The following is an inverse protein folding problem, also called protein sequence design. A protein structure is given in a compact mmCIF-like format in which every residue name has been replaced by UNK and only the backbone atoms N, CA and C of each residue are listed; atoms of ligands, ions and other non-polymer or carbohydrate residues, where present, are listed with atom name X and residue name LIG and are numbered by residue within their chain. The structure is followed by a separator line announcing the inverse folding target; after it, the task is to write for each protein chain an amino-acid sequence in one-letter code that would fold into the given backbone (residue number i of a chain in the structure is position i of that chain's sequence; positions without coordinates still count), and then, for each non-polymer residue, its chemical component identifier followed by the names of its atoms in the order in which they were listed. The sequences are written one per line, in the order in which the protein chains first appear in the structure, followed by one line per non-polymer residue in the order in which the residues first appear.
data_IF_456849575808
#
_entry.id   IF_456849575808
#
_cell.length_a   1.000
_cell.length_b   1.000
_cell.length_c   1.000
_cell.angle_alpha   90.00
_cell.angle_beta   90.00
_cell.angle_gamma   90.00
#
_symmetry.space_group_name_H-M   'P 1'
#
loop_
_entity.id
_entity.type
_entity.pdbx_description
1 polymer ?
#
# COMPACT_ATOMS: atom_id res chain seq x y z
N UNK A 1 -2.91 27.20 -30.30
CA UNK A 1 -4.08 26.53 -30.49
C UNK A 1 -3.93 24.64 -29.83
N UNK A 2 -4.78 24.85 -28.29
CA UNK A 2 -4.52 23.49 -28.10
C UNK A 2 -5.70 22.94 -28.63
N UNK A 3 -5.20 21.45 -29.20
CA UNK A 3 -6.14 20.40 -30.01
C UNK A 3 -6.26 19.33 -28.81
N UNK A 4 -7.51 19.25 -28.16
CA UNK A 4 -7.48 17.98 -27.33
C UNK A 4 -8.42 18.35 -25.91
N UNK A 5 -8.34 17.67 -25.19
CA UNK A 5 -9.63 18.27 -23.94
C UNK A 5 -8.74 17.91 -23.07
N UNK A 6 -8.41 18.78 -21.84
CA UNK A 6 -8.66 18.86 -20.45
C UNK A 6 -9.38 18.35 -19.80
N UNK A 7 -9.32 17.84 -18.18
CA UNK A 7 -9.92 17.14 -17.30
C UNK A 7 -9.09 17.55 -16.20
N UNK A 8 -10.02 18.17 -14.71
CA UNK A 8 -9.37 18.58 -13.83
C UNK A 8 -10.65 17.62 -13.05
N UNK A 9 -10.19 16.68 -12.08
CA UNK A 9 -10.32 15.25 -11.25
C UNK A 9 -10.24 15.81 -10.21
N UNK A 10 -11.19 15.85 -8.78
CA UNK A 10 -11.20 15.86 -7.79
C UNK A 10 -11.47 14.72 -7.25
N UNK A 11 -10.28 13.91 -6.56
CA UNK A 11 -11.01 12.43 -6.63
C UNK A 11 -11.30 12.04 -5.03
N UNK A 12 -12.02 11.29 -4.70
CA UNK A 12 -12.72 11.60 -3.17
C UNK A 12 -11.67 10.07 -2.82
N UNK A 13 -11.55 10.16 -1.04
CA UNK A 13 -10.93 9.02 -0.33
C UNK A 13 -9.38 8.73 -1.03
N UNK A 14 -9.00 9.67 -1.16
CA UNK A 14 -7.38 10.11 -1.93
C UNK A 14 -6.34 9.18 -0.76
N UNK A 15 -6.70 9.53 0.53
CA UNK A 15 -5.69 9.18 1.94
C UNK A 15 -5.84 8.04 2.20
N UNK A 16 -6.68 7.12 1.97
CA UNK A 16 -6.97 6.03 2.41
C UNK A 16 -7.25 4.66 1.59
N UNK A 17 -7.56 5.17 -0.13
CA UNK A 17 -7.57 3.92 -1.29
C UNK A 17 -7.04 4.99 -2.56
N UNK A 18 -5.76 5.29 -2.10
CA UNK A 18 -5.13 5.76 -3.35
C UNK A 18 -5.48 4.82 -4.73
N UNK A 19 -5.74 5.99 -6.13
CA UNK A 19 -5.95 5.05 -6.79
C UNK A 19 -7.36 4.36 -7.32
N UNK A 20 -8.22 4.22 -6.06
CA UNK A 20 -9.18 3.15 -6.52
C UNK A 20 -10.46 3.90 -7.03
N UNK A 21 -10.53 5.63 -6.33
CA UNK A 21 -12.11 6.19 -6.86
C UNK A 21 -10.96 6.51 -8.44
N UNK A 22 -9.96 7.15 -8.91
CA UNK A 22 -9.59 7.36 -10.10
C UNK A 22 -9.51 5.87 -11.13
N UNK A 23 -9.84 4.69 -10.95
CA UNK A 23 -10.57 3.59 -11.72
C UNK A 23 -11.40 3.95 -12.34
N UNK A 24 -12.46 4.35 -11.48
CA UNK A 24 -13.75 4.55 -12.73
C UNK A 24 -13.78 6.42 -13.36
N UNK A 25 -12.51 7.02 -13.31
CA UNK A 25 -12.32 8.37 -13.83
C UNK A 25 -11.36 8.04 -15.31
N UNK A 26 -10.34 7.05 -14.82
CA UNK A 26 -9.88 6.45 -15.87
C UNK A 26 -10.14 5.85 -17.06
N UNK A 27 -11.52 5.18 -16.84
CA UNK A 27 -12.11 4.33 -17.42
C UNK A 27 -13.44 5.25 -18.24
N UNK A 28 -14.22 6.38 -18.03
CA UNK A 28 -15.12 7.65 -18.22
C UNK A 28 -14.15 7.82 -19.20
N UNK A 29 -12.40 8.35 -18.39
CA UNK A 29 -12.05 9.76 -19.81
C UNK A 29 -11.23 9.08 -20.64
N UNK A 30 -10.44 8.09 -20.31
CA UNK A 30 -9.70 7.21 -21.07
C UNK A 30 -8.34 8.15 -21.36
N UNK A 31 -7.62 8.83 -20.47
CA UNK A 31 -6.21 10.02 -20.71
C UNK A 31 -5.11 9.47 -21.37
N UNK A 32 -4.79 10.10 -22.09
CA UNK A 32 -3.65 9.68 -22.93
C UNK A 32 -2.42 9.82 -21.82
N UNK A 33 -2.37 10.80 -21.05
CA UNK A 33 -1.39 11.26 -19.82
C UNK A 33 -1.88 11.90 -18.55
N UNK A 34 -1.64 11.83 -17.73
CA UNK A 34 -2.01 12.10 -16.63
C UNK A 34 -1.09 12.95 -15.82
N UNK A 35 -1.63 13.79 -14.87
CA UNK A 35 -0.62 15.32 -13.64
C UNK A 35 -1.15 14.50 -12.61
N UNK A 36 -0.26 14.60 -11.64
CA UNK A 36 -0.28 14.42 -10.55
C UNK A 36 0.18 15.71 -9.49
N UNK A 37 -1.02 16.12 -8.74
CA UNK A 37 -1.06 17.37 -8.43
C UNK A 37 -0.72 17.82 -6.64
N UNK A 38 -0.58 16.44 -6.69
CA UNK A 38 0.31 16.52 -5.49
C UNK A 38 1.81 17.61 -5.15
N UNK A 39 1.92 17.64 -3.84
CA UNK A 39 3.45 18.79 -3.47
C UNK A 39 3.91 18.01 -3.76
N UNK A 40 5.15 18.86 -4.67
CA UNK A 40 6.65 18.28 -5.32
C UNK A 40 7.58 19.42 -5.06
N UNK A 41 7.23 20.44 -4.54
CA UNK A 41 7.85 21.68 -4.57
C UNK A 41 8.27 22.12 -6.09
N UNK A 42 7.44 21.78 -6.80
CA UNK A 42 7.69 22.28 -8.37
C UNK A 42 8.56 21.11 -8.86
N UNK A 43 9.22 20.46 -8.55
CA UNK A 43 9.98 19.37 -8.73
C UNK A 43 9.03 18.18 -10.04
N UNK A 44 9.46 17.82 -10.61
CA UNK A 44 8.94 16.94 -11.85
C UNK A 44 8.92 15.55 -11.18
N UNK A 45 8.14 14.92 -10.87
CA UNK A 45 7.90 13.50 -10.15
C UNK A 45 7.61 12.45 -11.66
N UNK A 46 8.58 11.72 -11.82
CA UNK A 46 8.46 10.30 -12.61
C UNK A 46 8.29 8.83 -12.11
N UNK A 47 7.65 8.92 -10.87
CA UNK A 47 7.87 8.18 -10.23
C UNK A 47 7.31 7.82 -8.73
N UNK A 48 6.83 7.09 -8.14
CA UNK A 48 6.49 7.13 -6.61
C UNK A 48 6.55 5.37 -6.09
N UNK A 49 6.93 5.52 -4.75
CA UNK A 49 6.79 4.04 -4.11
C UNK A 49 5.11 3.91 -3.63
N UNK A 50 4.39 2.63 -4.00
CA UNK A 50 3.73 1.80 -3.94
C UNK A 50 3.15 1.78 -2.30
N UNK A 51 1.99 1.76 -2.08
CA UNK A 51 1.55 0.87 -0.53
C UNK A 51 0.81 -0.26 -0.67
N UNK A 52 1.39 -0.77 0.48
CA UNK A 52 0.25 -2.44 0.65
C UNK A 52 -0.21 -2.13 2.55
N UNK A 53 -1.08 -2.60 2.60
CA UNK A 53 -1.93 -2.29 4.22
C UNK A 53 -1.62 -4.54 4.26
N UNK A 54 -0.95 -4.94 5.18
CA UNK A 54 -0.62 -6.15 5.04
C UNK A 54 -1.37 -6.38 6.29
N UNK A 55 -2.08 -7.43 6.23
CA UNK A 55 -3.01 -8.45 8.07
C UNK A 55 -2.71 -9.54 7.66
N UNK A 56 -2.02 -9.52 9.13
CA UNK A 56 -1.89 -10.69 9.75
C UNK A 56 -2.82 -11.07 10.97
N UNK A 57 -2.85 -12.87 10.93
CA UNK A 57 -4.12 -12.77 11.75
C UNK A 57 -3.70 -14.32 12.83
N UNK A 58 -3.74 -14.04 13.87
CA UNK A 58 -3.50 -15.33 14.56
C UNK A 58 -5.26 -16.06 15.39
N UNK A 59 -4.83 -17.13 15.71
CA UNK A 59 -6.30 -17.67 15.70
C UNK A 59 -5.64 -18.70 17.54
N UNK A 60 -6.39 -18.84 18.28
CA UNK A 60 -6.26 -19.55 19.69
C UNK A 60 -7.57 -20.25 19.44
N UNK A 61 -8.06 -20.76 21.32
CA UNK A 61 -8.53 -21.28 21.71
C UNK A 61 -9.36 -20.50 23.11
N UNK A 62 -10.52 -20.20 23.11
CA UNK A 62 -10.31 -19.05 24.34
C UNK A 62 -10.59 -20.40 25.69
N UNK A 63 -10.49 -19.56 26.61
CA UNK A 63 -10.38 -20.29 28.24
C UNK A 63 -10.84 -19.14 29.28
N UNK A 64 -11.02 -19.41 30.24
CA UNK A 64 -11.16 -18.60 31.54
C UNK A 64 -9.53 -18.61 31.77
N UNK A 65 -9.31 -17.17 31.84
CA UNK A 65 -7.77 -16.95 32.31
C UNK A 65 -7.27 -17.38 33.80
N UNK A 66 -8.24 -18.15 34.60
CA UNK A 66 -7.75 -18.89 36.01
C UNK A 66 -7.15 -20.13 35.62
N UNK A 67 -7.46 -20.86 33.82
CA UNK A 67 -7.23 -22.00 33.40
C UNK A 67 -6.37 -22.05 32.47
N UNK A 68 -5.80 -21.02 31.81
CA UNK A 68 -5.16 -21.02 31.00
C UNK A 68 -4.47 -22.33 29.91
N UNK A 69 -4.15 -23.13 30.64
CA UNK A 69 -4.11 -24.87 29.57
C UNK A 69 -4.63 -25.18 29.08
N UNK A 70 -6.45 -24.72 29.34
CA UNK A 70 -7.26 -25.28 28.68
C UNK A 70 -7.27 -24.42 27.06
N UNK A 71 -6.57 -23.48 26.71
CA UNK A 71 -6.93 -22.33 25.98
C UNK A 71 -5.65 -22.64 24.99
N UNK A 72 -5.52 -21.40 23.72
CA UNK A 72 -4.51 -21.52 23.08
C UNK A 72 -4.52 -19.77 22.81
N UNK A 73 -3.65 -19.55 23.51
CA UNK A 73 -3.18 -17.59 23.66
C UNK A 73 -3.11 -17.50 21.95
N UNK A 74 -3.93 -16.30 21.57
CA UNK A 74 -3.90 -16.26 19.93
C UNK A 74 -2.60 -14.41 19.89
N UNK A 75 -2.54 -14.26 21.27
CA UNK A 75 -1.60 -13.17 21.14
C UNK A 75 -0.10 -13.47 21.61
N UNK A 76 -0.27 -14.54 22.50
CA UNK A 76 1.24 -15.04 22.48
C UNK A 76 1.76 -15.52 20.80
N UNK A 77 0.57 -16.10 20.22
CA UNK A 77 1.06 -16.85 18.79
C UNK A 77 1.21 -15.53 17.95
N UNK A 78 0.70 -14.31 18.18
CA UNK A 78 0.89 -12.95 17.61
C UNK A 78 2.15 -12.82 17.97
N UNK A 79 2.80 -12.57 18.83
CA UNK A 79 4.12 -12.09 19.25
C UNK A 79 5.29 -12.70 19.05
N UNK A 80 4.68 -14.26 18.80
CA UNK A 80 6.03 -15.05 17.87
C UNK A 80 5.85 -14.54 16.50
N UNK A 81 4.86 -14.42 16.00
CA UNK A 81 4.64 -13.77 14.37
C UNK A 81 5.31 -12.92 14.11
N UNK A 82 5.19 -11.97 14.93
CA UNK A 82 5.96 -10.29 14.82
C UNK A 82 7.29 -10.34 14.81
N UNK A 83 7.87 -10.91 16.02
CA UNK A 83 9.45 -10.97 15.85
C UNK A 83 9.96 -11.75 14.69
N UNK A 84 9.26 -12.68 13.86
CA UNK A 84 9.61 -13.45 13.27
C UNK A 84 9.77 -12.35 11.41
N UNK A 85 8.47 -11.85 11.56
CA UNK A 85 8.54 -10.67 10.42
C UNK A 85 9.59 -9.65 10.79
N UNK A 86 9.49 -8.99 11.55
CA UNK A 86 10.46 -7.96 12.00
C UNK A 86 12.20 -8.47 10.95
N UNK A 87 12.16 -9.72 10.99
CA UNK A 87 13.48 -10.08 10.54
C UNK A 87 13.67 -10.51 8.97
N UNK A 88 12.40 -9.60 8.08
CA UNK A 88 12.18 -9.97 6.81
C UNK A 88 12.78 -8.63 6.45
N UNK A 89 13.98 -8.49 5.61
CA UNK A 89 14.41 -7.44 4.92
C UNK A 89 13.51 -7.15 3.20
N UNK A 90 12.55 -6.03 3.35
CA UNK A 90 12.51 -5.74 1.80
C UNK A 90 13.39 -5.55 1.10
N UNK A 91 12.75 -5.73 -0.55
CA UNK A 91 14.38 -5.07 -1.29
C UNK A 91 14.17 -3.65 -1.66
N UNK A 92 15.22 -2.71 -2.31
CA UNK A 92 16.02 -2.05 -2.47
C UNK A 92 15.84 -2.09 -3.52
N UNK A 93 15.51 -0.54 -4.20
CA UNK A 93 15.95 -0.38 -5.80
C UNK A 93 16.84 1.56 -5.40
N UNK A 94 17.44 1.85 -6.54
CA UNK A 94 18.60 2.37 -6.72
C UNK A 94 17.89 4.16 -6.64
N UNK A 95 16.52 4.08 -7.25
CA UNK A 95 15.93 5.10 -7.56
C UNK A 95 15.03 5.53 -6.37
N UNK A 96 14.56 4.25 -5.44
CA UNK A 96 12.91 4.60 -5.10
C UNK A 96 13.50 4.39 -3.39
N UNK A 97 14.62 3.78 -3.18
CA UNK A 97 14.98 3.53 -2.05
C UNK A 97 14.63 2.27 -1.21
N UNK A 98 14.57 2.38 -0.49
CA UNK A 98 14.01 0.91 0.38
C UNK A 98 12.64 1.01 0.68
N UNK A 99 12.10 -0.39 0.15
CA UNK A 99 10.91 -1.29 0.32
C UNK A 99 10.90 -1.14 2.09
N UNK A 100 9.40 -0.90 2.58
CA UNK A 100 9.15 -0.62 4.12
C UNK A 100 8.66 -1.39 4.67
N UNK A 101 8.72 -2.50 5.71
CA UNK A 101 7.19 -3.56 6.32
C UNK A 101 7.56 -3.04 7.71
N UNK A 102 6.27 -1.95 8.03
CA UNK A 102 6.43 -1.61 9.61
C UNK A 102 4.91 -2.19 10.10
N UNK A 103 5.14 -2.58 11.38
CA UNK A 103 3.90 -3.06 12.12
C UNK A 103 3.36 -1.27 12.46
N UNK A 104 1.89 -1.24 12.16
CA UNK A 104 1.55 0.13 12.67
C UNK A 104 0.13 -0.03 13.50
N UNK A 105 -0.24 -1.78 13.57
CA UNK A 105 -1.42 -1.64 14.60
C UNK A 105 -1.44 -3.09 14.97
N UNK A 106 -1.88 -3.57 16.44
CA UNK A 106 -1.94 -4.79 16.63
C UNK A 106 -3.21 -5.18 17.90
N UNK A 107 -4.28 -5.61 17.71
CA UNK A 107 -5.41 -5.58 18.52
C UNK A 107 -5.57 -7.46 18.58
N UNK A 108 -6.67 -7.57 19.96
CA UNK A 108 -6.95 -8.80 20.16
C UNK A 108 -8.29 -8.76 20.15
N UNK A 109 -9.03 -9.97 19.84
CA UNK A 109 -10.30 -10.53 20.55
C UNK A 109 -10.85 -11.35 21.32
N UNK A 110 -11.74 -11.21 22.49
CA UNK A 110 -12.31 -9.88 22.40
C UNK A 110 -11.27 -9.00 23.46
N UNK A 111 -11.55 -7.52 22.91
CA UNK A 111 -11.04 -6.27 23.50
C UNK A 111 -12.23 -5.48 24.00
N UNK A 112 -11.96 -5.19 25.23
CA UNK A 112 -11.16 -5.53 26.60
C UNK A 112 -11.27 -7.17 27.11
N UNK A 113 -10.32 -7.99 26.83
CA UNK A 113 -10.38 -9.00 26.81
C UNK A 113 -10.86 -10.14 28.45
N UNK A 114 -10.48 -8.70 29.70
CA UNK A 114 -11.16 -9.11 31.03
C UNK A 114 -10.25 -10.43 31.43
N UNK A 115 -11.34 -11.40 31.75
CA UNK A 115 -10.85 -12.86 32.52
C UNK A 115 -11.00 -14.07 31.10
N UNK A 116 -10.21 -14.09 29.86
CA UNK A 116 -10.48 -14.45 28.81
C UNK A 116 -9.10 -14.94 28.16
N UNK A 117 -8.49 -15.87 28.19
CA UNK A 117 -7.68 -16.28 27.22
C UNK A 117 -8.00 -15.87 25.88
N UNK A 118 -7.39 -14.71 24.71
CA UNK A 118 -7.66 -14.12 23.27
C UNK A 118 -7.73 -14.99 22.72
N UNK A 119 -8.85 -15.51 21.88
CA UNK A 119 -9.40 -16.60 20.78
C UNK A 119 -8.37 -15.80 19.47
N UNK A 120 -8.18 -14.57 19.17
CA UNK A 120 -7.99 -14.19 18.00
C UNK A 120 -7.30 -12.83 18.46
N UNK A 121 -6.04 -12.62 17.37
CA UNK A 121 -5.11 -11.39 17.36
C UNK A 121 -4.85 -10.95 15.80
N UNK A 122 -5.41 -9.96 15.62
CA UNK A 122 -4.73 -9.33 14.64
C UNK A 122 -3.53 -8.33 14.43
N UNK A 123 -2.68 -7.79 13.24
CA UNK A 123 -1.67 -7.24 13.19
C UNK A 123 -1.72 -6.79 12.00
N UNK A 124 -1.57 -4.98 11.71
CA UNK A 124 -1.21 -4.51 10.49
C UNK A 124 -0.28 -4.03 10.22
N UNK A 125 0.78 -4.42 9.06
CA UNK A 125 1.86 -3.68 8.12
C UNK A 125 1.68 -2.90 7.82
N UNK A 126 2.33 -1.57 7.50
CA UNK A 126 2.56 -0.41 6.50
C UNK A 126 3.47 -1.47 5.56
N UNK A 127 3.29 -1.41 4.01
CA UNK A 127 4.46 -1.89 3.29
C UNK A 127 4.06 -0.87 1.82
N UNK A 128 5.46 -0.63 1.84
CA UNK A 128 5.98 0.61 0.74
C UNK A 128 6.81 0.22 0.06
N UNK A 129 5.66 -0.05 -1.10
CA UNK A 129 6.03 -1.31 -2.33
C UNK A 129 7.08 -0.71 -3.23
N UNK A 130 8.28 -1.07 -3.72
CA UNK A 130 8.84 -0.29 -4.92
C UNK A 130 8.02 -0.95 -6.68
N UNK A 131 8.33 -0.56 -7.63
CA UNK A 131 8.19 -1.08 -8.69
C UNK A 131 8.70 -2.02 -9.01
N UNK A 132 7.54 -2.42 -9.31
CA UNK A 132 7.40 -4.22 -9.93
C UNK A 132 7.23 -5.56 -9.08
N UNK A 133 7.08 -4.91 -7.99
CA UNK A 133 6.41 -5.76 -6.41
C UNK A 133 4.96 -6.26 -6.90
N UNK A 134 4.54 -7.36 -6.54
CA UNK A 134 3.11 -8.00 -6.93
C UNK A 134 2.35 -8.48 -5.68
N UNK A 135 1.69 -8.38 -5.21
CA UNK A 135 0.82 -8.96 -4.51
C UNK A 135 1.39 -10.72 -3.47
N UNK A 136 1.73 -11.99 -4.77
CA UNK A 136 2.36 -12.69 -4.25
C UNK A 136 3.95 -12.48 -4.06
N UNK A 137 4.71 -11.42 -4.19
CA UNK A 137 5.92 -11.60 -3.93
C UNK A 137 6.26 -10.33 -2.75
N UNK A 138 4.99 -10.14 -2.28
CA UNK A 138 5.04 -9.03 -0.77
C UNK A 138 4.91 -10.25 -0.04
N UNK A 139 3.71 -11.15 -0.62
CA UNK A 139 3.08 -12.04 0.99
C UNK A 139 3.85 -13.02 0.74
N UNK A 140 4.81 -13.92 -0.32
CA UNK A 140 5.16 -15.16 -0.09
C UNK A 140 6.09 -15.22 1.03
N UNK A 141 7.30 -14.42 1.31
CA UNK A 141 8.45 -14.52 2.13
C UNK A 141 7.15 -13.61 3.67
N UNK A 142 6.27 -13.14 3.75
CA UNK A 142 5.63 -13.39 5.05
C UNK A 142 4.31 -15.16 5.18
N UNK A 143 4.15 -15.75 4.29
CA UNK A 143 3.62 -16.80 4.37
C UNK A 143 4.55 -18.20 4.52
N UNK A 144 6.01 -17.84 4.29
CA UNK A 144 7.07 -18.72 4.29
C UNK A 144 7.50 -18.49 6.31
N UNK A 145 8.02 -17.34 6.60
CA UNK A 145 7.86 -17.35 8.09
C UNK A 145 6.18 -17.94 8.69
N UNK A 146 5.52 -17.78 8.58
CA UNK A 146 3.60 -18.45 8.89
C UNK A 146 4.21 -19.70 9.25
N UNK A 147 4.31 -20.55 7.52
CA UNK A 147 4.24 -21.68 7.21
C UNK A 147 5.23 -22.48 8.17
N UNK A 148 6.84 -22.02 8.59
CA UNK A 148 7.45 -22.70 9.05
C UNK A 148 7.53 -22.11 10.46
N UNK A 149 6.76 -21.52 11.76
CA UNK A 149 6.42 -21.04 12.55
C UNK A 149 5.50 -21.94 13.21
N UNK A 150 4.50 -22.54 11.83
CA UNK A 150 3.29 -23.36 11.88
C UNK A 150 3.79 -25.20 12.29
N UNK A 151 4.91 -25.59 11.51
CA UNK A 151 5.76 -26.44 11.47
C UNK A 151 6.30 -27.02 13.08
N UNK A 152 7.01 -25.52 13.63
CA UNK A 152 7.58 -25.88 14.61
C UNK A 152 6.46 -25.69 15.78
N UNK A 153 5.59 -25.55 15.83
CA UNK A 153 4.95 -25.13 17.25
C UNK A 153 3.31 -25.78 15.95
N UNK A 154 2.78 -26.14 16.50
CA UNK A 154 1.33 -27.39 15.77
C UNK A 154 -0.14 -26.44 16.33
N UNK A 155 0.23 -25.80 17.81
CA UNK A 155 -0.72 -25.36 18.53
C UNK A 155 -1.42 -23.61 17.63
N UNK A 156 0.15 -22.99 16.90
CA UNK A 156 -0.05 -21.87 16.09
C UNK A 156 -0.92 -22.11 14.91
N UNK A 157 -1.70 -20.77 14.81
CA UNK A 157 -2.87 -20.82 13.47
C UNK A 157 -2.65 -19.49 13.44
N UNK A 158 -2.06 -19.32 11.73
CA UNK A 158 -1.90 -18.10 11.59
C UNK A 158 -2.17 -17.90 9.81
N UNK A 159 -2.36 -16.72 9.61
CA UNK A 159 -2.63 -16.69 7.92
C UNK A 159 -2.19 -15.00 7.89
N UNK A 160 -2.09 -14.66 6.31
CA UNK A 160 -1.53 -13.29 6.01
C UNK A 160 -2.46 -12.92 4.57
N UNK A 161 -2.97 -11.63 4.59
CA UNK A 161 -3.74 -11.42 3.28
C UNK A 161 -3.31 -9.42 3.36
N UNK A 162 -3.32 -9.37 2.07
CA UNK A 162 -3.81 -7.74 2.24
C UNK A 162 -4.87 -7.61 3.18
N UNK A 163 -5.01 -5.86 3.66
CA UNK A 163 -6.16 -5.48 4.03
C UNK A 163 -7.17 -5.43 3.09
N UNK A 164 -8.85 -5.39 3.25
CA UNK A 164 -9.75 -4.73 2.36
C UNK A 164 -10.21 -3.67 3.59
N UNK A 165 -10.88 -2.42 2.31
CA UNK A 165 -11.39 -1.77 3.25
C UNK A 165 -12.83 -1.08 2.42
N UNK A 166 -13.30 -0.67 2.76
CA UNK A 166 -14.83 0.14 2.12
C UNK A 166 -15.12 1.27 2.85
N UNK A 167 -15.28 2.44 2.02
CA UNK A 167 -15.56 3.78 2.33
C UNK A 167 -16.61 4.11 1.72
N UNK A 168 -17.42 5.40 2.27
CA UNK A 168 -19.01 5.73 1.55
C UNK A 168 -18.55 7.17 1.47
N UNK A 169 -19.11 7.67 -0.17
CA UNK A 169 -18.98 9.11 -0.65
C UNK A 169 -20.12 9.51 -0.13
N UNK A 170 -19.67 10.95 0.08
CA UNK A 170 -21.05 11.15 0.81
C UNK A 170 -22.05 11.80 -0.56
N UNK A 171 -21.95 10.95 -1.42
CA UNK A 171 -23.47 10.81 -2.23
C UNK A 171 -24.32 9.46 -1.92
N UNK A 172 -23.75 8.72 -1.02
CA UNK A 172 -24.09 6.79 -0.72
C UNK A 172 -23.45 6.21 -1.13
N UNK A 173 -22.67 6.35 -2.19
CA UNK A 173 -21.86 5.44 -2.86
C UNK A 173 -20.60 5.29 -2.37
N UNK A 174 -20.49 3.59 -2.41
CA UNK A 174 -18.96 3.14 -1.79
C UNK A 174 -17.81 2.83 -2.47
N UNK A 175 -16.87 2.48 -2.24
CA UNK A 175 -16.02 2.05 -2.51
C UNK A 175 -15.07 1.04 -2.31
N UNK A 176 -14.74 -0.06 -2.11
CA UNK A 176 -14.59 -0.88 -1.90
C UNK A 176 -12.74 -1.46 -2.56
N UNK A 177 -11.82 -2.21 -2.08
CA UNK A 177 -10.84 -2.75 -2.12
C UNK A 177 -9.93 -3.48 -1.35
N UNK A 178 -8.97 -4.28 -1.76
CA UNK A 178 -8.32 -4.48 -1.30
C UNK A 178 -6.79 -3.54 -1.11
N UNK A 179 -6.08 -3.12 0.13
CA UNK A 179 -5.05 -2.20 0.29
C UNK A 179 -3.63 -2.95 -1.07
N UNK A 180 -3.58 -2.69 -1.98
CA UNK A 180 -2.51 -2.79 -2.81
C UNK A 180 -2.54 -1.99 -3.64
N UNK A 181 -1.66 -0.62 -3.72
CA UNK A 181 -1.53 0.03 -4.42
C UNK A 181 -0.26 0.18 -4.88
N UNK A 182 0.12 -0.10 -6.35
CA UNK A 182 1.48 -0.84 -6.42
C UNK A 182 2.30 0.60 -6.88
N UNK A 183 3.90 0.14 -6.43
CA UNK A 183 4.64 1.58 -7.10
C UNK A 183 4.90 2.00 -8.83
N UNK A 184 5.03 2.59 -9.39
CA UNK A 184 5.88 3.00 -10.44
C UNK A 184 6.90 3.96 -10.56
N UNK A 185 7.51 4.02 -12.09
CA UNK A 185 8.48 4.74 -12.53
C UNK A 185 8.44 4.69 -14.27
N UNK A 186 9.00 5.79 -14.45
CA UNK A 186 9.25 6.27 -15.74
C UNK A 186 10.37 6.77 -15.98
N UNK A 187 11.03 6.12 -17.25
CA UNK A 187 12.55 6.40 -17.61
C UNK A 187 12.73 7.95 -18.43
N UNK A 188 13.60 8.53 -17.23
CA UNK A 188 12.76 10.07 -16.69
C UNK A 188 13.90 10.46 -18.60
N UNK A 189 14.32 9.91 -19.13
CA UNK A 189 14.85 9.79 -21.25
C UNK A 189 13.66 9.79 -21.97
N UNK A 190 12.17 9.60 -21.45
CA UNK A 190 11.07 9.56 -22.32
C UNK A 190 10.95 11.09 -22.66
N UNK A 191 10.30 11.05 -23.83
CA UNK A 191 10.23 12.10 -24.86
C UNK A 191 9.14 13.00 -24.24
N UNK A 192 8.22 12.65 -23.36
CA UNK A 192 6.94 13.28 -22.95
C UNK A 192 7.54 13.78 -21.91
N UNK A 193 8.37 13.23 -20.94
CA UNK A 193 8.73 13.93 -19.63
C UNK A 193 9.96 14.90 -19.78
N UNK A 194 10.60 14.77 -21.04
CA UNK A 194 11.93 15.47 -21.53
C UNK A 194 11.29 16.95 -22.35
N UNK A 195 9.92 16.41 -23.15
CA UNK A 195 9.43 17.97 -23.28
C UNK A 195 8.53 18.41 -22.28
N UNK A 196 8.07 17.63 -21.45
CA UNK A 196 7.50 18.91 -20.07
C UNK A 196 9.05 19.31 -19.31
N UNK A 197 9.84 18.98 -19.26
CA UNK A 197 11.04 19.67 -18.57
C UNK A 197 11.53 20.80 -19.14
N UNK A 198 11.33 20.87 -20.58
CA UNK A 198 12.19 21.39 -21.46
C UNK A 198 10.60 22.95 -21.36
N UNK A 199 9.77 22.57 -21.41
CA UNK A 199 8.64 23.53 -21.44
C UNK A 199 9.07 24.20 -19.95
N UNK A 200 8.56 23.46 -18.50
CA UNK A 200 8.97 24.38 -17.23
C UNK A 200 10.38 24.97 -17.56
N UNK A 201 11.19 24.87 -17.78
CA UNK A 201 12.50 25.45 -18.22
C UNK A 201 12.51 27.00 -19.11
N UNK A 202 11.35 26.91 -20.19
CA UNK A 202 11.37 27.67 -20.94
C UNK A 202 10.14 28.98 -20.57
N UNK A 203 9.52 28.42 -19.70
CA UNK A 203 8.98 29.45 -18.90
C UNK A 203 9.54 29.81 -17.44
N UNK A 204 10.75 29.35 -17.22
CA UNK A 204 11.47 30.09 -15.72
C UNK A 204 11.71 29.40 -14.95
N UNK A 205 10.96 28.01 -15.00
CA UNK A 205 11.07 27.05 -13.92
C UNK A 205 12.26 26.23 -13.84
N UNK A 206 12.89 26.05 -12.89
CA UNK A 206 13.82 24.73 -12.62
C UNK A 206 13.87 23.62 -11.88
N UNK A 207 12.52 22.78 -12.64
CA UNK A 207 12.47 21.78 -12.06
C UNK A 207 13.56 20.56 -11.77
N UNK A 208 14.04 19.69 -10.60
CA UNK A 208 14.55 18.73 -10.70
C UNK A 208 13.43 17.45 -11.08
N UNK A 209 14.11 16.78 -11.36
CA UNK A 209 13.50 15.32 -11.66
C UNK A 209 13.66 14.39 -10.99
N UNK A 210 12.56 14.15 -9.75
CA UNK A 210 12.88 12.90 -8.66
C UNK A 210 11.68 11.83 -8.79
N UNK A 211 11.28 11.55 -7.17
CA UNK A 211 10.30 10.99 -6.93
C UNK A 211 9.45 11.15 -6.40
N UNK A 212 7.95 10.76 -5.93
CA UNK A 212 7.78 10.78 -4.48
C UNK A 212 7.62 9.56 -3.40
N UNK A 213 8.20 9.69 -2.31
CA UNK A 213 8.50 9.28 -1.44
C UNK A 213 6.91 8.61 -0.49
N UNK A 214 5.77 8.72 -1.61
CA UNK A 214 4.27 7.96 -0.82
C UNK A 214 3.19 7.47 -2.33
N UNK A 215 2.78 7.29 -1.53
CA UNK A 215 1.33 6.45 -2.79
C UNK A 215 0.64 8.03 -2.95
N UNK A 216 0.25 7.68 -4.16
CA UNK A 216 -0.76 8.72 -4.90
C UNK A 216 -1.86 7.99 -6.26
N UNK A 217 -2.37 8.96 -6.37
CA UNK A 217 -3.60 8.08 -7.08
C UNK A 217 -2.71 7.94 -8.87
N UNK A 218 -1.37 8.43 -8.84
CA UNK A 218 -0.56 8.11 -9.83
C UNK A 218 -0.38 5.73 -10.09
N UNK A 219 -0.81 5.48 -8.23
CA UNK A 219 -0.48 3.93 -8.44
C UNK A 219 -1.54 3.32 -9.26
N UNK A 220 -2.80 4.27 -9.06
CA UNK A 220 -3.96 3.41 -10.59
C UNK A 220 -4.00 3.57 -12.34
N UNK A 221 -3.04 4.91 -12.51
CA UNK A 221 -2.74 5.56 -13.48
C UNK A 221 -1.88 5.09 -14.32
N UNK A 222 -0.41 5.16 -13.88
CA UNK A 222 1.27 4.84 -14.01
C UNK A 222 1.28 3.56 -13.60
N UNK A 223 1.04 2.45 -12.42
CA UNK A 223 1.15 1.51 -11.83
C UNK A 223 0.42 0.41 -12.29
N UNK A 224 -1.09 0.71 -12.34
CA UNK A 224 -2.29 -0.16 -12.93
C UNK A 224 -2.42 -0.34 -14.43
N UNK A 225 -2.80 1.25 -15.09
CA UNK A 225 -3.32 1.17 -16.15
C UNK A 225 -2.01 1.85 -17.12
N UNK A 226 -0.42 1.53 -16.91
CA UNK A 226 0.38 1.94 -17.24
C UNK A 226 0.07 3.22 -18.42
N UNK A 227 -0.61 4.41 -17.64
CA UNK A 227 -0.74 5.63 -18.72
C UNK A 227 0.40 6.42 -17.83
N UNK A 228 0.71 7.49 -19.37
CA UNK A 228 1.92 8.15 -19.03
C UNK A 228 1.46 8.67 -17.89
N UNK A 229 2.21 9.40 -16.96
CA UNK A 229 2.10 9.97 -16.04
C UNK A 229 3.32 10.96 -15.21
N UNK A 230 2.96 11.62 -15.26
CA UNK A 230 3.89 12.79 -14.11
C UNK A 230 3.30 13.38 -12.71
N UNK A 231 4.23 14.24 -11.99
CA UNK A 231 3.96 15.01 -10.87
C UNK A 231 4.21 16.16 -10.38
N UNK A 232 3.61 17.00 -10.16
CA UNK A 232 4.47 18.35 -10.13
C UNK A 232 3.03 19.12 -8.91
N UNK A 233 3.31 19.49 -8.24
CA UNK A 233 2.62 20.43 -7.21
C UNK A 233 3.10 21.27 -6.45
#
# INVERSE_FOLDING_TARGET
DFTGEIYVAGVVHEECFEGVAARSISDIVKPDYVVIGEASHLNLKVGQRGRGEVKVETFGVPAHSANPEKGINAVYGMCKVVDAIRKITPPHHDLLGDGILELTDIKSSPYPGASVVPEYCMATYDRRLLVGETKESVLSPIEEVLDRLMKEDPKLKAKVSFATGEETCYTGNKIEGERFFPGWLFDQNETYIQDVLKTLRDMGFHPEITQYNFCTNGSHYAGEAGIRTIGMG
#
